data_IF_765938670118
#
_entry.id   IF_765938670118
#
_cell.length_a   1.000
_cell.length_b   1.000
_cell.length_c   1.000
_cell.angle_alpha   90.00
_cell.angle_beta   90.00
_cell.angle_gamma   90.00
#
_symmetry.space_group_name_H-M   'P 1'
#
loop_
_entity.id
_entity.type
_entity.pdbx_description
1 polymer ?
#
# COMPACT_ATOMS: atom_id res chain seq x y z
N UNK A 1 -25.28 -8.48 -19.91
CA UNK A 1 -24.45 -9.65 -20.30
C UNK A 1 -23.81 -9.25 -18.66
N UNK A 2 -24.46 -10.26 -17.43
CA UNK A 2 -23.42 -10.72 -16.23
C UNK A 2 -21.95 -11.30 -16.79
N UNK A 3 -20.90 -10.45 -16.71
CA UNK A 3 -19.87 -11.41 -16.46
C UNK A 3 -19.71 -12.13 -15.60
N UNK A 4 -20.07 -13.72 -15.32
CA UNK A 4 -19.50 -14.46 -14.17
C UNK A 4 -17.92 -14.68 -13.84
N UNK A 5 -17.67 -14.02 -12.79
CA UNK A 5 -16.21 -14.19 -12.66
C UNK A 5 -15.98 -15.54 -11.70
N UNK A 6 -15.34 -16.30 -12.56
CA UNK A 6 -14.83 -17.54 -11.48
C UNK A 6 -14.08 -17.09 -10.64
N UNK A 7 -14.10 -17.70 -9.12
CA UNK A 7 -13.00 -17.49 -8.21
C UNK A 7 -11.98 -18.61 -8.76
N UNK A 8 -10.81 -18.58 -8.34
CA UNK A 8 -10.17 -19.06 -8.67
C UNK A 8 -9.68 -19.45 -7.00
N UNK A 9 -9.94 -20.87 -6.64
CA UNK A 9 -9.18 -21.52 -5.25
C UNK A 9 -7.74 -20.79 -5.06
N UNK A 10 -7.55 -19.81 -4.76
CA UNK A 10 -5.65 -19.33 -4.37
C UNK A 10 -5.09 -19.39 -3.25
N UNK A 11 -4.81 -20.15 -3.16
CA UNK A 11 -3.82 -19.87 -1.89
C UNK A 11 -3.57 -18.97 -0.96
N UNK A 12 -3.95 -18.55 0.26
CA UNK A 12 -4.33 -17.07 0.74
C UNK A 12 -3.30 -16.27 0.82
N UNK A 13 -1.22 -17.66 0.90
CA UNK A 13 -0.04 -16.83 0.55
C UNK A 13 -0.13 -16.00 -0.47
N UNK A 14 -1.01 -16.55 -1.60
CA UNK A 14 -0.60 -15.82 -2.74
C UNK A 14 -1.08 -14.46 -3.05
N UNK A 15 -2.23 -14.78 -2.28
CA UNK A 15 -2.79 -13.16 -3.05
C UNK A 15 -2.23 -11.86 -2.19
N UNK A 16 -1.42 -11.94 -1.27
CA UNK A 16 -0.98 -11.06 -0.72
C UNK A 16 0.59 -10.77 -1.28
N UNK A 17 1.77 -12.21 -1.59
CA UNK A 17 2.47 -11.73 -2.12
C UNK A 17 2.37 -11.24 -3.45
N UNK A 18 1.35 -11.75 -3.96
CA UNK A 18 1.04 -10.87 -5.41
C UNK A 18 1.00 -9.26 -5.34
N UNK A 19 0.06 -8.80 -4.53
CA UNK A 19 -0.44 -7.24 -4.60
C UNK A 19 1.48 -6.92 -3.81
N UNK A 20 1.89 -7.30 -3.21
CA UNK A 20 3.28 -6.68 -2.65
C UNK A 20 3.92 -6.90 -4.19
N UNK A 21 3.90 -7.13 -5.11
CA UNK A 21 4.62 -7.33 -6.51
C UNK A 21 3.94 -6.00 -7.39
N UNK A 22 2.96 -5.92 -6.86
CA UNK A 22 2.03 -4.50 -8.33
C UNK A 22 3.13 -3.15 -7.84
N UNK A 23 3.82 -2.65 -8.60
CA UNK A 23 4.06 -1.12 -8.01
C UNK A 23 3.49 -0.38 -7.53
N UNK A 24 2.95 -0.34 -7.35
CA UNK A 24 1.44 0.50 -6.42
C UNK A 24 0.05 0.09 -6.15
N UNK A 25 -0.24 0.27 -5.21
CA UNK A 25 -1.58 -0.46 -4.74
C UNK A 25 -2.48 0.49 -3.71
N UNK A 26 -3.88 1.20 -4.48
CA UNK A 26 -4.82 1.54 -3.74
C UNK A 26 -5.81 0.15 -3.02
N UNK A 27 -6.21 0.35 -1.95
CA UNK A 27 -6.95 -0.41 -1.18
C UNK A 27 -8.20 0.62 -0.91
N UNK A 28 -9.19 0.63 -1.43
CA UNK A 28 -10.44 1.51 -0.90
C UNK A 28 -11.54 0.61 -0.05
N UNK A 29 -12.19 1.24 0.89
CA UNK A 29 -13.39 0.90 1.12
C UNK A 29 -14.10 1.26 2.37
N UNK A 30 -15.66 1.24 2.64
CA UNK A 30 -15.87 1.38 3.82
C UNK A 30 -15.49 1.08 5.01
N UNK A 31 -15.91 2.56 6.14
CA UNK A 31 -15.57 1.68 7.72
C UNK A 31 -15.52 0.92 8.07
N UNK A 32 -14.78 -0.73 8.64
CA UNK A 32 -15.16 -1.71 9.08
C UNK A 32 -15.15 -2.72 7.64
N UNK A 33 -14.98 -2.32 6.55
CA UNK A 33 -15.17 -3.14 5.20
C UNK A 33 -13.60 -3.93 5.21
N UNK A 34 -12.70 -4.21 5.85
CA UNK A 34 -11.42 -5.30 6.15
C UNK A 34 -10.28 -4.49 5.82
N UNK A 35 -9.79 -3.02 5.33
CA UNK A 35 -8.79 -2.59 5.18
C UNK A 35 -7.54 -2.70 5.73
N UNK A 36 -7.78 -2.45 7.34
CA UNK A 36 -6.63 -3.29 8.13
C UNK A 36 -6.36 -4.35 7.31
N UNK A 37 -7.48 -5.31 7.64
CA UNK A 37 -6.93 -6.75 7.27
C UNK A 37 -6.15 -6.99 6.30
N UNK A 38 -6.15 -6.37 5.02
CA UNK A 38 -5.56 -6.36 3.75
C UNK A 38 -4.05 -5.52 4.28
N UNK A 39 -3.76 -4.25 4.87
CA UNK A 39 -2.88 -3.65 5.23
C UNK A 39 -1.81 -4.94 5.92
N UNK A 40 -2.61 -5.53 6.95
CA UNK A 40 -1.85 -6.23 8.22
C UNK A 40 -1.48 -7.54 7.23
N UNK A 41 -2.50 -7.84 6.60
CA UNK A 41 -1.66 -9.46 5.74
C UNK A 41 -0.35 -9.28 5.07
N UNK A 42 -0.81 -7.97 3.86
CA UNK A 42 0.44 -7.83 3.21
C UNK A 42 2.02 -6.97 3.92
N UNK A 43 1.66 -6.30 4.78
CA UNK A 43 2.94 -6.36 6.04
C UNK A 43 3.33 -7.67 6.73
N UNK A 44 2.38 -8.36 7.05
CA UNK A 44 2.69 -9.82 7.65
C UNK A 44 3.31 -10.78 6.34
N UNK A 45 2.81 -10.32 5.30
CA UNK A 45 3.64 -11.61 4.43
C UNK A 45 4.69 -10.76 4.09
N UNK A 46 5.36 -9.32 3.85
CA UNK A 46 6.60 -8.39 3.68
C UNK A 46 7.34 -8.83 4.96
N UNK A 47 6.71 -9.10 5.80
CA UNK A 47 7.86 -9.34 7.67
C UNK A 47 8.14 -10.64 7.54
N UNK A 48 8.39 -11.97 6.65
CA UNK A 48 8.86 -12.84 6.09
C UNK A 48 10.26 -12.64 5.81
N UNK A 49 10.74 -11.62 5.18
CA UNK A 49 11.71 -10.72 4.83
C UNK A 49 12.55 -10.28 5.42
N UNK A 50 13.75 -10.06 5.15
CA UNK A 50 14.57 -9.19 6.19
C UNK A 50 14.50 -8.14 6.03
N UNK A 51 15.03 -7.18 6.48
CA UNK A 51 14.86 -5.98 7.21
C UNK A 51 16.17 -4.76 5.83
N UNK A 52 16.84 -6.30 5.18
CA UNK A 52 17.93 -5.65 3.81
C UNK A 52 16.61 -6.16 2.95
N UNK A 53 15.71 -6.95 2.58
CA UNK A 53 14.79 -7.26 1.05
C UNK A 53 14.16 -6.40 1.52
N UNK A 54 12.98 -5.96 2.71
CA UNK A 54 11.54 -5.24 2.51
C UNK A 54 11.87 -4.24 3.77
N UNK A 55 11.92 -3.06 3.28
CA UNK A 55 11.57 -1.56 4.13
C UNK A 55 10.55 -1.18 4.49
N UNK A 56 9.82 0.06 5.29
CA UNK A 56 8.86 0.69 5.41
C UNK A 56 8.71 2.26 5.50
N UNK A 57 8.13 3.12 5.24
CA UNK A 57 7.88 4.35 5.32
C UNK A 57 6.15 4.11 5.36
N UNK A 58 5.89 4.25 7.07
CA UNK A 58 4.67 4.33 7.55
C UNK A 58 4.28 5.69 7.87
N UNK A 59 2.88 5.90 6.91
CA UNK A 59 2.03 6.56 7.56
C UNK A 59 0.40 6.84 7.94
N UNK A 60 0.33 7.42 9.06
CA UNK A 60 -0.56 6.62 9.89
C UNK A 60 -1.16 7.91 10.78
N UNK A 61 -1.95 8.94 9.84
CA UNK A 61 -2.17 9.84 10.46
C UNK A 61 -3.59 10.17 11.82
N UNK A 62 -4.21 8.34 12.24
CA UNK A 62 -4.49 8.04 12.96
C UNK A 62 -4.24 7.36 14.32
N UNK A 63 -3.10 7.26 14.23
CA UNK A 63 -2.34 6.45 15.02
C UNK A 63 -2.54 5.13 15.44
N UNK A 64 -3.24 4.18 14.70
CA UNK A 64 -4.01 3.03 15.21
C UNK A 64 -3.77 1.55 14.44
N UNK A 65 -3.42 1.74 13.02
CA UNK A 65 -3.18 0.72 12.00
C UNK A 65 -1.86 0.41 12.00
N UNK A 66 -1.12 1.28 12.01
CA UNK A 66 0.47 1.05 11.80
C UNK A 66 1.31 1.22 12.75
N UNK A 67 0.55 1.47 14.14
CA UNK A 67 1.59 2.08 15.15
C UNK A 67 2.41 0.36 15.72
N UNK A 68 2.03 -0.74 15.51
CA UNK A 68 2.37 -1.74 15.98
C UNK A 68 3.96 -2.20 15.13
N UNK A 69 4.03 -1.95 13.94
CA UNK A 69 5.25 -1.80 13.39
C UNK A 69 6.59 -0.47 13.48
N UNK A 70 6.01 0.44 13.95
CA UNK A 70 6.71 1.87 13.87
C UNK A 70 8.40 1.51 14.52
N UNK A 71 8.17 0.24 15.66
CA UNK A 71 9.79 0.08 16.65
C UNK A 71 10.38 -1.21 15.77
N UNK A 72 10.31 -1.83 14.33
CA UNK A 72 10.05 -2.74 13.96
C UNK A 72 11.97 -2.05 12.68
N UNK A 73 12.65 -3.75 12.99
CA UNK A 73 13.66 -3.21 12.17
C UNK A 73 13.70 -2.57 10.29
N UNK A 74 12.59 -3.32 9.93
CA UNK A 74 12.02 -3.19 8.88
C UNK A 74 11.40 -1.38 8.59
N UNK A 75 11.42 -1.00 9.38
CA UNK A 75 10.78 0.35 9.65
C UNK A 75 11.70 1.61 9.37
N UNK A 76 11.85 2.49 8.32
CA UNK A 76 13.13 3.61 8.01
C UNK A 76 11.97 4.75 8.82
N UNK A 77 11.23 5.11 8.67
CA UNK A 77 10.16 6.14 9.28
C UNK A 77 8.67 5.55 9.24
N UNK A 78 8.43 6.18 10.46
CA UNK A 78 6.87 6.43 10.88
C UNK A 78 6.66 7.60 11.04
N UNK A 79 5.33 8.24 10.39
CA UNK A 79 4.97 9.63 10.70
C UNK A 79 3.16 9.86 11.02
N UNK A 80 3.07 10.28 11.94
CA UNK A 80 1.36 10.65 12.05
C UNK A 80 1.35 12.27 12.30
N UNK A 81 1.56 13.05 12.38
CA UNK A 81 1.88 14.09 12.41
C UNK A 81 2.10 15.10 10.66
N UNK A 82 0.93 16.43 10.36
CA UNK A 82 0.73 16.39 9.27
C UNK A 82 2.46 16.95 8.72
N UNK A 83 2.98 17.64 8.96
CA UNK A 83 4.18 18.35 8.73
C UNK A 83 5.51 16.84 8.64
N UNK A 84 4.91 16.15 9.23
CA UNK A 84 5.86 14.91 9.37
C UNK A 84 5.33 13.78 8.54
N UNK A 85 4.44 14.09 7.86
CA UNK A 85 3.77 12.80 6.66
C UNK A 85 4.11 13.41 5.60
N UNK A 86 4.04 14.67 5.55
CA UNK A 86 4.76 15.15 4.24
C UNK A 86 6.59 15.05 3.85
N UNK A 87 7.42 15.40 5.16
CA UNK A 87 8.48 14.76 5.31
C UNK A 87 8.83 13.60 4.75
N UNK A 88 7.76 12.89 5.82
CA UNK A 88 8.20 11.18 5.00
C UNK A 88 8.03 10.62 3.61
N UNK A 89 7.20 11.40 2.71
CA UNK A 89 7.05 11.60 1.34
C UNK A 89 8.12 11.84 0.63
N UNK A 90 9.04 13.24 1.15
CA UNK A 90 9.94 13.71 0.95
C UNK A 90 10.97 12.76 0.63
N UNK A 91 11.41 11.99 1.69
CA UNK A 91 12.21 11.17 2.01
C UNK A 91 11.91 9.81 1.07
N UNK A 92 11.02 8.93 0.86
CA UNK A 92 11.02 8.48 -0.45
C UNK A 92 11.10 9.33 -1.66
N UNK A 93 11.01 10.53 -2.17
CA UNK A 93 11.40 10.71 -3.59
C UNK A 93 12.87 10.69 -3.43
N UNK A 94 13.94 11.04 -1.96
CA UNK A 94 15.09 11.35 -1.88
C UNK A 94 15.77 9.66 -2.12
N UNK A 95 15.08 8.70 -1.30
CA UNK A 95 14.97 7.16 -1.66
C UNK A 95 15.16 6.91 -3.54
N UNK A 96 14.39 7.53 -3.57
CA UNK A 96 13.94 6.93 -5.40
C UNK A 96 15.33 7.53 -5.95
N UNK A 97 15.41 8.91 -5.37
CA UNK A 97 16.48 9.73 -6.89
C UNK A 97 17.52 9.20 -6.42
N UNK A 98 18.56 8.95 -5.54
CA UNK A 98 19.26 8.38 -5.03
C UNK A 98 19.68 6.44 -5.76
N UNK A 99 18.69 5.95 -5.81
CA UNK A 99 18.49 5.01 -6.33
C UNK A 99 18.73 4.71 -8.06
N UNK A 100 17.90 5.70 -8.63
CA UNK A 100 17.87 6.28 -9.74
C UNK A 100 19.51 6.89 -10.25
N UNK A 101 20.13 7.73 -9.54
CA UNK A 101 21.83 7.41 -9.55
C UNK A 101 22.72 6.50 -9.40
N UNK A 102 22.20 5.59 -8.34
CA UNK A 102 23.20 4.13 -8.49
C UNK A 102 22.52 3.22 -10.02
N UNK A 103 21.42 3.47 -10.32
CA UNK A 103 21.30 2.68 -11.53
C UNK A 103 21.88 3.01 -12.70
N UNK A 104 22.39 4.55 -12.76
CA UNK A 104 23.03 5.20 -13.61
C UNK A 104 24.09 4.60 -13.89
N UNK A 105 24.75 4.71 -12.57
CA UNK A 105 26.49 4.45 -11.91
C UNK A 105 26.59 3.07 -12.85
N UNK A 106 25.56 2.19 -12.31
CA UNK A 106 25.54 0.74 -13.13
C UNK A 106 25.65 0.40 -14.09
N UNK A 107 24.70 1.03 -15.12
CA UNK A 107 24.48 1.12 -16.50
C UNK A 107 23.01 -0.11 -16.19
N UNK A 108 22.09 -0.39 -15.62
CA UNK A 108 21.09 -0.80 -15.05
C UNK A 108 19.82 -0.21 -15.20
N UNK A 109 18.66 -1.05 -15.70
CA UNK A 109 17.20 -0.29 -16.16
C UNK A 109 16.55 -0.36 -14.67
N UNK A 110 16.48 -1.44 -13.27
CA UNK A 110 15.66 -1.50 -12.70
C UNK A 110 17.13 -1.59 -11.17
N UNK A 111 16.30 -1.37 -10.07
CA UNK A 111 17.32 -1.14 -9.05
C UNK A 111 17.10 -3.03 -8.28
N UNK A 112 18.37 -3.37 -7.94
CA UNK A 112 18.43 -4.41 -7.79
C UNK A 112 18.31 -5.08 -6.12
N UNK A 113 18.33 -3.82 -5.41
CA UNK A 113 18.28 -3.64 -3.86
C UNK A 113 16.77 -4.11 -3.47
N UNK A 114 16.74 -4.13 -2.01
CA UNK A 114 15.60 -4.30 -1.46
C UNK A 114 14.53 -3.64 -1.71
N UNK A 115 13.54 -3.47 -1.68
CA UNK A 115 12.12 -2.85 -1.99
C UNK A 115 11.85 -1.96 -0.59
N UNK A 116 11.66 -0.65 -0.47
CA UNK A 116 11.07 0.67 -0.05
C UNK A 116 9.12 0.53 -0.45
N UNK A 117 8.05 0.24 0.83
CA UNK A 117 6.93 0.59 0.91
C UNK A 117 6.46 1.61 1.29
N UNK A 118 6.31 2.84 0.57
CA UNK A 118 5.76 3.79 1.39
C UNK A 118 3.51 3.27 1.64
N UNK A 119 3.83 2.88 3.31
CA UNK A 119 1.99 2.55 3.19
C UNK A 119 1.44 3.88 3.80
N UNK A 120 0.09 4.17 3.22
CA UNK A 120 -0.45 5.05 4.06
C UNK A 120 -1.86 4.70 4.03
N UNK A 121 -2.06 4.51 5.74
CA UNK A 121 -3.46 4.23 6.36
C UNK A 121 -4.79 5.07 5.63
N UNK A 122 -4.94 6.45 5.88
CA UNK A 122 -5.51 7.04 5.17
C UNK A 122 -5.43 7.92 4.37
N UNK A 123 -5.15 7.69 3.19
CA UNK A 123 -5.12 8.87 1.87
C UNK A 123 -6.04 10.70 2.32
N UNK A 124 -7.41 10.24 2.66
CA UNK A 124 -8.15 11.38 2.62
C UNK A 124 -7.48 12.43 3.49
N UNK A 125 -6.82 11.72 4.78
CA UNK A 125 -6.22 12.63 5.72
C UNK A 125 -5.46 13.57 5.41
N UNK A 126 -4.20 13.15 4.69
CA UNK A 126 -3.41 13.95 4.12
C UNK A 126 -3.87 14.51 2.92
N UNK A 127 -4.81 14.05 1.93
CA UNK A 127 -5.12 15.11 0.60
C UNK A 127 -5.86 16.58 1.57
N UNK A 128 -6.52 15.90 2.76
CA UNK A 128 -7.55 17.24 2.83
C UNK A 128 -6.70 18.29 3.82
N UNK A 129 -5.54 17.94 4.56
CA UNK A 129 -4.45 18.60 5.19
C UNK A 129 -3.44 19.17 4.51
N UNK A 130 -3.07 18.78 3.87
CA UNK A 130 -1.81 18.93 2.54
C UNK A 130 -1.85 18.53 1.33
N UNK A 131 -2.90 18.81 0.26
CA UNK A 131 -3.35 18.47 -0.61
C UNK A 131 -2.27 18.86 -1.74
N UNK A 132 -1.76 20.61 -1.86
CA UNK A 132 -1.33 20.92 -2.55
C UNK A 132 0.71 20.65 -2.47
N UNK A 133 0.94 20.17 -1.67
CA UNK A 133 2.33 19.36 -1.06
C UNK A 133 2.58 18.03 -1.42
N UNK A 134 1.34 17.66 -1.03
CA UNK A 134 1.13 15.81 -1.41
C UNK A 134 0.91 14.94 -2.77
N UNK A 135 -0.01 15.91 -3.16
CA UNK A 135 -0.29 15.26 -4.06
C UNK A 135 0.77 15.08 -5.84
N UNK A 136 2.05 16.56 -5.98
CA UNK A 136 2.64 16.39 -6.93
C UNK A 136 3.98 15.01 -6.34
N UNK A 137 4.07 15.18 -4.89
CA UNK A 137 5.09 14.26 -4.90
C UNK A 137 4.25 12.90 -4.76
N UNK A 138 3.48 12.10 -4.60
CA UNK A 138 2.88 11.13 -4.79
C UNK A 138 2.73 11.01 -6.12
N UNK A 139 2.10 11.72 -7.11
CA UNK A 139 2.30 11.75 -8.91
C UNK A 139 3.64 10.99 -8.75
N UNK A 140 4.58 11.91 -8.75
CA UNK A 140 5.74 11.66 -9.07
C UNK A 140 6.09 10.33 -8.11
N UNK A 141 6.51 9.58 -7.19
CA UNK A 141 6.47 8.49 -6.44
C UNK A 141 5.97 7.49 -7.54
N UNK A 142 4.50 7.56 -7.86
CA UNK A 142 3.79 6.87 -8.41
C UNK A 142 4.48 6.40 -10.08
N UNK A 143 4.96 7.66 -10.82
CA UNK A 143 5.73 7.41 -11.95
C UNK A 143 6.85 7.22 -12.07
N UNK A 144 7.79 7.09 -10.78
CA UNK A 144 8.68 6.89 -11.02
C UNK A 144 9.27 5.75 -10.23
N UNK A 145 9.15 5.25 -9.21
CA UNK A 145 8.88 4.16 -7.67
C UNK A 145 9.08 3.13 -8.28
N UNK A 146 8.56 2.45 -9.20
CA UNK A 146 8.23 1.38 -9.96
C UNK A 146 10.01 0.87 -10.15
N UNK A 147 10.56 1.28 -11.24
CA UNK A 147 12.08 1.12 -11.49
C UNK A 147 13.09 0.97 -10.56
N UNK A 148 12.87 2.38 -9.55
CA UNK A 148 13.62 2.21 -8.23
C UNK A 148 13.53 1.19 -6.92
N UNK A 149 12.20 0.33 -7.08
CA UNK A 149 11.68 -0.08 -6.24
C UNK A 149 11.21 0.15 -5.07
N UNK A 150 10.42 1.06 -5.38
CA UNK A 150 9.75 2.32 -4.30
C UNK A 150 8.92 2.20 -4.80
N UNK A 151 7.64 1.53 -3.62
CA UNK A 151 6.25 1.06 -3.84
C UNK A 151 5.45 2.31 -2.91
N UNK A 152 3.78 2.47 -3.53
CA UNK A 152 2.93 2.94 -2.49
C UNK A 152 1.88 2.33 -2.68
N UNK A 153 1.72 2.23 -1.36
CA UNK A 153 0.27 1.14 -0.70
C UNK A 153 -0.19 2.15 -0.01
N UNK A 154 -1.49 2.78 -0.74
CA UNK A 154 -2.41 3.71 -0.33
C UNK A 154 -3.78 3.42 0.46
N UNK A 155 -3.90 3.30 1.05
CA UNK A 155 -5.71 3.05 1.43
C UNK A 155 -6.27 4.00 2.08
N UNK A 156 -7.84 4.09 1.83
CA UNK A 156 -8.82 5.62 1.86
C UNK A 156 -10.04 4.50 2.61
N UNK A 157 -10.71 5.71 2.91
CA UNK A 157 -12.65 5.19 3.16
C UNK A 157 -13.14 5.74 2.27
N UNK A 158 -12.15 7.16 1.81
CA UNK A 158 -13.23 8.01 1.03
C UNK A 158 -12.24 8.02 -0.69
N UNK A 159 -13.43 7.36 -1.08
CA UNK A 159 -12.73 7.20 -2.67
C UNK A 159 -12.92 7.93 -3.97
N UNK A 160 -13.73 9.15 -3.15
CA UNK A 160 -13.68 11.03 -3.82
C UNK A 160 -12.83 10.91 -4.71
N UNK A 161 -12.99 11.49 -6.28
CA UNK A 161 -11.87 12.49 -7.08
C UNK A 161 -11.37 13.46 -6.52
N UNK A 162 -12.24 14.25 -5.19
CA UNK A 162 -10.71 15.15 -4.65
C UNK A 162 -9.68 14.75 -3.60
N UNK A 163 -10.61 13.35 -3.25
CA UNK A 163 -9.07 12.84 -2.35
C UNK A 163 -8.19 12.11 -3.53
N UNK A 164 -8.80 11.18 -3.96
CA UNK A 164 -7.62 10.52 -5.91
C UNK A 164 -7.97 11.38 -6.87
N UNK A 165 -7.15 11.93 -7.17
CA UNK A 165 -7.78 12.90 -8.32
C UNK A 165 -6.77 12.04 -9.24
N UNK A 166 -7.82 12.22 -10.65
CA UNK A 166 -7.33 11.70 -11.90
C UNK A 166 -5.55 11.64 -11.96
N UNK A 167 -4.54 12.74 -11.91
CA UNK A 167 -3.47 12.22 -11.94
C UNK A 167 -2.58 11.12 -11.20
N UNK A 168 -3.04 11.28 -9.87
CA UNK A 168 -2.99 10.06 -8.85
C UNK A 168 -3.66 8.66 -9.47
N UNK A 169 -4.64 8.61 -9.32
CA UNK A 169 -5.38 7.12 -9.63
C UNK A 169 -4.89 6.47 -10.97
N UNK A 170 -4.71 7.16 -11.98
CA UNK A 170 -4.19 6.59 -13.30
C UNK A 170 -3.17 5.93 -13.14
N UNK A 171 -2.05 6.08 -12.30
CA UNK A 171 -0.48 4.91 -11.50
C UNK A 171 -1.30 4.12 -10.58
N UNK A 172 -1.93 4.00 -9.68
CA UNK A 172 -2.44 2.95 -9.33
C UNK A 172 -3.66 1.63 -9.89
N UNK A 173 -2.56 0.86 -11.28
CA UNK A 173 -3.22 0.12 -11.75
C UNK A 173 -3.62 -1.33 -11.08
N UNK A 174 -3.21 -1.24 -10.37
CA UNK A 174 -3.47 -2.46 -9.39
C UNK A 174 -4.82 -2.05 -7.64
N UNK A 175 -5.69 -2.76 -7.60
CA UNK A 175 -6.97 -1.91 -6.85
C UNK A 175 -6.99 -2.90 -6.02
N UNK A 176 -7.41 -2.96 -4.42
CA UNK A 176 -8.57 -3.78 -4.00
C UNK A 176 -9.47 -2.88 -3.71
N UNK A 177 -10.68 -3.29 -4.19
CA UNK A 177 -11.59 -2.71 -3.95
C UNK A 177 -12.47 -3.41 -2.71
N UNK A 178 -12.84 -2.87 -1.81
CA UNK A 178 -13.29 -3.92 -0.39
C UNK A 178 -15.41 -2.98 -0.54
N UNK A 179 -16.00 -3.55 0.45
CA UNK A 179 -17.72 -2.90 0.46
C UNK A 179 -17.79 -1.16 0.24
N UNK A 180 -17.91 -0.93 -0.06
CA UNK A 180 -18.46 0.45 -0.81
C UNK A 180 -19.65 1.07 0.17
N UNK A 181 -20.10 2.45 0.37
CA UNK A 181 -21.23 2.82 0.89
C UNK A 181 -22.15 3.02 -0.25
N UNK A 182 -21.62 2.74 -1.88
CA UNK A 182 -22.62 3.66 -2.73
C UNK A 182 -21.91 2.56 -3.79
N UNK A 183 -22.80 2.56 -5.10
CA UNK A 183 -22.02 2.13 -6.31
C UNK A 183 -21.38 3.57 -7.10
N UNK A 184 -21.86 4.54 -6.67
CA UNK A 184 -20.85 5.43 -7.25
C UNK A 184 -19.29 5.22 -6.53
N UNK A 185 -18.93 5.24 -5.23
CA UNK A 185 -17.93 4.97 -4.76
C UNK A 185 -17.27 3.48 -5.50
N UNK A 186 -17.69 2.58 -6.10
CA UNK A 186 -17.78 1.38 -6.14
C UNK A 186 -16.76 2.06 -7.43
N UNK A 187 -17.68 2.80 -8.87
CA UNK A 187 -17.28 3.12 -9.75
C UNK A 187 -16.26 3.87 -9.93
N UNK A 188 -16.10 4.99 -8.44
CA UNK A 188 -14.62 5.74 -8.41
C UNK A 188 -13.46 4.88 -8.28
N UNK A 189 -13.37 3.34 -8.02
CA UNK A 189 -12.47 2.47 -7.24
C UNK A 189 -12.57 2.16 -8.39
N UNK A 190 -13.10 1.60 -9.26
CA UNK A 190 -13.11 0.21 -10.13
C UNK A 190 -13.06 0.53 -11.64
N UNK A 191 -13.84 1.77 -11.87
CA UNK A 191 -14.75 2.05 -12.67
C UNK A 191 -16.28 1.31 -12.99
N UNK A 192 -16.78 0.32 -12.61
CA UNK A 192 -17.65 -0.25 -12.02
C UNK A 192 -18.46 -0.35 -11.32
N UNK A 193 -19.60 -0.69 -11.09
CA UNK A 193 -20.37 -1.17 -9.49
C UNK A 193 -20.25 -2.62 -9.29
N UNK A 194 -20.73 -2.94 -7.70
CA UNK A 194 -20.70 -4.13 -7.66
C UNK A 194 -19.96 -4.27 -5.64
N UNK A 195 -18.82 -3.76 -5.49
CA UNK A 195 -18.43 -3.18 -3.81
C UNK A 195 -19.89 -3.26 -2.74
N UNK A 196 -20.70 -2.17 -3.47
CA UNK A 196 -21.56 -1.99 -2.07
C UNK A 196 -22.35 -3.23 -2.20
N UNK A 197 -22.22 -4.33 -3.10
CA UNK A 197 -23.42 -5.51 -2.66
C UNK A 197 -22.49 -6.55 -2.10
N UNK A 198 -20.69 -6.40 -1.62
CA UNK A 198 -19.94 -6.99 -0.89
C UNK A 198 -20.83 -7.04 0.34
N UNK A 199 -20.44 -8.42 1.05
CA UNK A 199 -20.67 -8.60 2.56
C UNK A 199 -19.67 -7.68 3.51
N UNK A 200 -19.89 -7.26 4.23
CA UNK A 200 -19.39 -6.56 5.35
C UNK A 200 -18.38 -6.17 5.72
N UNK A 201 -17.48 -7.77 5.54
CA UNK A 201 -15.60 -7.77 5.57
C UNK A 201 -15.81 -8.97 4.62
N UNK A 202 -14.79 -9.98 4.64
CA UNK A 202 -14.01 -10.53 4.16
C UNK A 202 -14.17 -10.93 2.49
N UNK A 203 -14.38 -10.13 2.21
CA UNK A 203 -14.50 -10.60 0.65
C UNK A 203 -14.00 -8.98 -0.32
N UNK A 204 -13.10 -8.80 -1.50
CA UNK A 204 -12.75 -7.76 -1.57
C UNK A 204 -12.90 -7.98 -3.33
N UNK A 205 -12.95 -6.80 -4.60
CA UNK A 205 -12.53 -7.25 -5.85
C UNK A 205 -11.14 -6.64 -5.45
N UNK A 206 -10.36 -7.51 -6.37
CA UNK A 206 -8.83 -7.39 -6.46
C UNK A 206 -8.91 -6.99 -7.90
N UNK A 207 -8.28 -6.01 -8.45
CA UNK A 207 -8.32 -5.48 -9.93
C UNK A 207 -6.26 -5.42 -10.31
N UNK A 208 -5.76 -5.81 -11.42
CA UNK A 208 -4.94 -5.88 -11.96
C UNK A 208 -4.84 -5.01 -13.28
N UNK A 209 -3.91 -5.51 -13.99
CA UNK A 209 -4.02 -4.88 -15.53
C UNK A 209 -4.33 -5.77 -15.91
N UNK A 210 -4.22 -7.48 -15.74
CA UNK A 210 -4.48 -8.57 -16.19
C UNK A 210 -6.27 -8.55 -16.03
N UNK A 211 -6.61 -8.22 -15.34
CA UNK A 211 -8.21 -8.00 -14.78
C UNK A 211 -8.41 -7.54 -13.53
N UNK A 212 -9.85 -8.13 -13.26
CA UNK A 212 -10.65 -7.95 -11.31
C UNK A 212 -11.39 -9.14 -11.43
N UNK A 213 -11.32 -9.49 -10.18
CA UNK A 213 -11.77 -10.85 -9.78
C UNK A 213 -11.91 -10.53 -8.39
N UNK A 214 -13.01 -11.46 -7.94
CA UNK A 214 -13.62 -11.27 -6.22
C UNK A 214 -12.28 -12.17 -5.51
N UNK A 215 -12.13 -12.13 -4.63
CA UNK A 215 -11.38 -12.94 -3.74
C UNK A 215 -11.91 -12.82 -1.81
N UNK A 216 -11.80 -13.49 -1.50
CA UNK A 216 -12.51 -14.03 -0.17
C UNK A 216 -10.46 -13.32 0.28
N UNK A 217 -10.56 -12.50 1.39
CA UNK A 217 -9.55 -11.45 1.91
C UNK A 217 -9.37 -12.22 3.05
N UNK A 218 -7.62 -12.79 3.05
CA UNK A 218 -7.61 -14.50 4.48
C UNK A 218 -7.60 -12.93 5.19
N UNK A 219 -7.51 -13.64 6.80
CA UNK A 219 -7.07 -12.82 7.62
C UNK A 219 -5.71 -13.60 8.50
N UNK A 220 -4.99 -12.47 9.22
CA UNK A 220 -3.57 -13.30 9.82
C UNK A 220 -3.89 -12.82 11.44
N UNK A 221 -5.10 -12.97 12.14
CA UNK A 221 -5.18 -13.16 13.41
C UNK A 221 -4.22 -13.34 14.43
N UNK A 222 -3.44 -14.38 13.94
CA UNK A 222 -2.37 -14.67 14.86
C UNK A 222 -0.62 -14.69 14.34
N UNK A 223 -0.63 -14.63 13.48
CA UNK A 223 0.85 -14.80 12.80
C UNK A 223 1.22 -13.19 12.32
N UNK A 224 0.26 -12.16 12.41
CA UNK A 224 0.68 -10.92 12.79
C UNK A 224 1.51 -10.37 13.71
N UNK A 225 0.53 -10.76 15.02
CA UNK A 225 1.60 -10.55 16.41
C UNK A 225 2.81 -11.51 16.58
N UNK A 226 2.94 -12.79 16.09
CA UNK A 226 4.15 -13.22 16.38
C UNK A 226 5.17 -13.28 15.88
N UNK A 227 5.15 -12.64 14.00
CA UNK A 227 5.75 -11.83 13.41
C UNK A 227 6.38 -10.55 14.19
N UNK A 228 5.69 -9.85 14.27
CA UNK A 228 5.44 -8.73 15.02
C UNK A 228 6.85 -8.75 16.26
N UNK A 229 6.29 -9.71 17.16
CA UNK A 229 7.01 -10.05 18.62
C UNK A 229 8.58 -10.56 17.93
N UNK A 230 8.26 -11.12 16.89
CA UNK A 230 9.77 -11.73 16.85
C UNK A 230 10.56 -11.00 16.13
N UNK A 231 10.04 -9.87 15.38
CA UNK A 231 10.93 -8.65 14.88
C UNK A 231 11.43 -7.60 15.64
N UNK A 232 10.61 -7.88 17.22
CA UNK A 232 11.16 -6.86 17.90
C UNK A 232 12.40 -7.12 19.21
N UNK A 233 12.28 -8.58 19.14
CA UNK A 233 13.58 -8.78 19.68
C UNK A 233 14.83 -8.99 19.18
N UNK A 234 14.48 -9.09 17.62
CA UNK A 234 15.68 -8.76 16.92
C UNK A 234 16.79 -7.65 16.78
N UNK A 235 17.46 -7.15 17.32
CA UNK A 235 18.56 -6.08 17.49
C UNK A 235 19.35 -6.00 16.62
N UNK A 236 19.98 -5.24 15.85
CA UNK A 236 19.73 -3.71 15.84
C UNK A 236 19.51 -3.09 14.50
N UNK A 237 18.62 -2.06 14.23
CA UNK A 237 18.58 -1.32 12.98
C UNK A 237 19.96 -1.33 12.09
N UNK A 238 19.72 -2.07 11.18
CA UNK A 238 20.72 -1.98 9.84
C UNK A 238 20.21 -0.57 9.38
N UNK A 239 21.60 0.36 9.92
CA UNK A 239 20.96 1.56 9.17
C UNK A 239 22.21 1.89 8.13
N UNK A 240 21.37 2.11 6.63
CA UNK A 240 21.21 2.30 5.66
C UNK A 240 21.86 3.73 5.27
N UNK A 241 22.98 3.30 5.04
CA UNK A 241 23.99 4.42 4.77
C UNK A 241 23.90 4.44 3.53
N UNK A 242 23.07 5.55 2.82
CA UNK A 242 22.88 5.56 1.42
C UNK A 242 24.34 6.52 1.02
#
# INVERSE_FOLDING_TARGET
MKRVWKTPELDYYNLYADMLQQPHLLIAGATGSGKSVVINGMMTTALKDSPAAVQFILIDPKRVELVDYKELPHTLRYSSEPGEMVQALQEAITITDNRYKDMARQHVKKYGGGAVYVVIDELADLMTTNKKQVQPILQRLCQIGRAANVHVVAATQCPLSAVIPTPIKVNFDSRVALRTRSGQDSRNILGVTGCELLPRYGQGYYMTPEGCRLYNIPMYETETPDIIEYWRKQKPRIIWNG
#
